data_IF_063932057524
#
_entry.id   IF_063932057524
#
_cell.length_a   1.000
_cell.length_b   1.000
_cell.length_c   1.000
_cell.angle_alpha   90.00
_cell.angle_beta   90.00
_cell.angle_gamma   90.00
#
_symmetry.space_group_name_H-M   'P 1'
#
loop_
_entity.id
_entity.type
_entity.pdbx_description
1 polymer ?
#
# COMPACT_ATOMS: atom_id res chain seq x y z
N UNK A 1 15.48 14.73 2.22
CA UNK A 1 16.66 14.21 2.14
C UNK A 1 17.24 12.67 2.50
N UNK A 2 16.25 12.12 2.95
CA UNK A 2 16.48 10.42 2.97
C UNK A 2 16.05 10.15 1.90
N UNK A 3 15.18 9.98 1.55
CA UNK A 3 14.57 8.90 -0.17
C UNK A 3 16.21 8.91 -1.20
N UNK A 4 16.67 10.31 -1.39
CA UNK A 4 17.37 10.43 -2.06
C UNK A 4 19.07 9.65 -2.01
N UNK A 5 19.61 9.80 -0.43
CA UNK A 5 20.12 8.93 -0.03
C UNK A 5 20.20 7.22 -0.22
N UNK A 6 19.00 7.19 -0.20
CA UNK A 6 18.72 5.29 -0.12
C UNK A 6 19.18 4.86 -1.46
N UNK A 7 18.40 5.71 -2.88
CA UNK A 7 18.74 5.75 -3.96
C UNK A 7 20.24 5.71 -4.28
N UNK A 8 20.60 6.91 -4.24
CA UNK A 8 22.06 7.07 -4.07
C UNK A 8 22.92 5.17 -3.28
N UNK A 9 22.72 4.54 -2.44
CA UNK A 9 22.99 3.42 -1.80
C UNK A 9 22.64 1.92 -2.88
N UNK A 10 21.07 2.04 -3.40
CA UNK A 10 21.06 1.26 -4.08
C UNK A 10 21.44 1.39 -5.48
N UNK A 11 21.88 2.44 -5.93
CA UNK A 11 22.91 2.86 -7.31
C UNK A 11 24.04 2.27 -6.49
N UNK A 12 24.69 2.67 -5.96
CA UNK A 12 26.00 2.04 -5.30
C UNK A 12 25.86 0.20 -5.18
N UNK A 13 25.61 0.05 -4.79
CA UNK A 13 25.15 -1.38 -4.68
C UNK A 13 25.60 -2.30 -5.82
N UNK A 14 24.09 -1.52 -6.71
CA UNK A 14 24.42 -2.07 -7.85
C UNK A 14 25.20 -2.04 -8.84
N UNK A 15 26.20 -0.75 -8.84
CA UNK A 15 27.29 -0.57 -9.69
C UNK A 15 28.69 -1.75 -8.88
N UNK A 16 28.45 -1.95 -7.96
CA UNK A 16 29.19 -3.03 -7.13
C UNK A 16 28.92 -4.42 -7.70
N UNK A 17 27.59 -4.77 -7.49
CA UNK A 17 27.43 -5.92 -8.29
C UNK A 17 27.57 -5.90 -9.63
N UNK A 18 27.26 -5.50 -10.55
CA UNK A 18 27.85 -5.34 -11.87
C UNK A 18 29.79 -5.22 -11.84
N UNK A 19 30.51 -4.76 -11.27
CA UNK A 19 31.75 -4.91 -10.70
C UNK A 19 32.26 -6.32 -10.30
N UNK A 20 31.73 -6.31 -9.11
CA UNK A 20 31.73 -8.39 -9.12
C UNK A 20 31.53 -9.23 -10.10
N UNK A 21 30.31 -8.85 -11.11
CA UNK A 21 30.09 -10.08 -12.05
C UNK A 21 31.17 -9.57 -13.30
N UNK A 22 32.12 -8.72 -13.56
CA UNK A 22 32.83 -8.09 -14.54
C UNK A 22 33.89 -9.06 -14.31
N UNK A 23 34.23 -9.45 -12.38
CA UNK A 23 35.47 -10.42 -11.59
C UNK A 23 35.27 -11.72 -11.97
N UNK A 24 33.71 -12.12 -12.24
CA UNK A 24 33.59 -13.43 -12.43
C UNK A 24 33.27 -14.02 -10.12
N UNK A 25 33.11 -13.27 -9.59
CA UNK A 25 32.98 -13.16 -7.70
C UNK A 25 31.37 -13.45 -7.78
N UNK A 26 30.75 -14.81 -8.06
CA UNK A 26 29.54 -15.23 -7.71
C UNK A 26 29.20 -14.83 -6.33
N UNK A 27 29.84 -14.76 -5.12
CA UNK A 27 29.60 -14.66 -3.92
C UNK A 27 29.29 -13.30 -3.43
N UNK A 28 30.19 -12.41 -4.01
CA UNK A 28 30.40 -10.89 -3.22
C UNK A 28 29.00 -10.28 -4.36
N UNK A 29 29.02 -11.04 -5.57
CA UNK A 29 27.83 -10.34 -6.55
C UNK A 29 26.19 -10.68 -6.37
N UNK A 30 26.21 -11.95 -5.45
CA UNK A 30 24.50 -12.34 -4.41
C UNK A 30 24.61 -10.99 -3.52
N UNK A 31 25.85 -10.73 -3.18
CA UNK A 31 25.49 -10.27 -1.49
C UNK A 31 25.42 -8.91 -1.56
N UNK A 32 25.97 -7.80 -2.55
CA UNK A 32 25.30 -6.47 -3.63
C UNK A 32 24.54 -6.79 -4.17
N UNK A 33 24.16 -7.55 -5.21
CA UNK A 33 22.55 -7.80 -5.46
C UNK A 33 21.17 -7.90 -4.36
N UNK A 34 21.56 -8.25 -3.24
CA UNK A 34 20.72 -8.62 -1.77
C UNK A 34 20.52 -7.50 -1.22
N UNK A 35 21.77 -6.45 -1.20
CA UNK A 35 21.61 -4.98 -0.58
C UNK A 35 21.15 -4.36 -1.51
N UNK A 36 20.87 -4.32 -2.51
CA UNK A 36 20.63 -3.40 -3.63
C UNK A 36 19.05 -3.49 -3.72
N UNK A 37 18.83 -4.83 -3.53
CA UNK A 37 16.96 -4.85 -3.73
C UNK A 37 16.47 -4.77 -2.18
N UNK A 38 17.44 -4.56 -0.93
CA UNK A 38 16.70 -4.45 0.63
C UNK A 38 16.26 -2.99 0.03
N UNK A 39 17.73 -2.21 -0.31
CA UNK A 39 17.51 -0.48 -0.32
C UNK A 39 16.36 -0.34 -1.13
N UNK A 40 16.43 -0.84 -2.11
CA UNK A 40 15.58 -0.79 -3.14
C UNK A 40 13.83 -0.71 -2.03
N UNK A 41 13.56 -1.62 -1.70
CA UNK A 41 12.46 -2.23 -0.64
C UNK A 41 11.96 -1.14 0.10
N UNK A 42 13.27 -0.76 0.93
CA UNK A 42 12.82 0.13 2.07
C UNK A 42 12.73 1.75 1.60
N UNK A 43 13.29 1.94 0.43
CA UNK A 43 13.35 3.14 -0.39
C UNK A 43 11.68 3.15 -1.05
N UNK A 44 11.00 2.23 -1.63
CA UNK A 44 9.38 2.13 -2.10
C UNK A 44 8.62 2.27 -1.10
N UNK A 45 8.79 1.43 0.56
CA UNK A 45 7.84 1.81 1.45
C UNK A 45 8.08 3.17 1.83
N UNK A 46 9.25 4.04 2.10
CA UNK A 46 9.23 5.21 2.15
C UNK A 46 8.16 5.69 1.47
N UNK A 47 8.31 5.56 0.26
CA UNK A 47 7.22 6.64 -0.33
C UNK A 47 6.04 6.18 -1.22
N UNK A 48 5.73 5.03 -0.44
CA UNK A 48 4.55 4.11 0.10
C UNK A 48 3.88 5.51 1.31
N UNK A 49 5.09 5.49 2.32
CA UNK A 49 4.30 6.39 3.76
C UNK A 49 4.02 7.96 3.26
N UNK A 50 4.87 8.72 2.30
CA UNK A 50 4.73 10.03 1.72
C UNK A 50 3.53 9.92 0.75
N UNK A 51 3.17 8.96 -0.35
CA UNK A 51 1.61 8.88 -1.06
C UNK A 51 0.90 8.78 -0.23
N UNK A 52 0.61 7.88 0.79
CA UNK A 52 -0.88 7.93 1.56
C UNK A 52 -0.63 8.68 2.94
N UNK A 53 0.56 9.14 3.50
CA UNK A 53 0.16 9.71 5.00
C UNK A 53 0.17 11.20 4.57
N UNK A 54 0.65 11.67 2.89
CA UNK A 54 0.54 13.14 2.61
C UNK A 54 -0.10 13.54 1.75
N UNK A 55 0.18 12.80 0.20
CA UNK A 55 -0.72 12.97 -0.70
C UNK A 55 -2.22 12.69 -0.71
N UNK A 56 -2.46 11.60 -0.08
CA UNK A 56 -4.17 11.15 -0.16
C UNK A 56 -4.59 12.01 0.71
N UNK A 57 -4.72 12.38 1.88
CA UNK A 57 -5.36 13.31 2.81
C UNK A 57 -5.25 14.20 2.32
N UNK A 58 -4.14 14.78 1.45
CA UNK A 58 -4.48 15.93 0.69
C UNK A 58 -5.10 15.86 -0.46
N UNK A 59 -5.57 14.83 -1.19
CA UNK A 59 -6.61 14.92 -1.96
C UNK A 59 -7.88 14.54 -1.47
N UNK A 60 -8.11 14.13 -0.31
CA UNK A 60 -9.17 13.83 0.59
C UNK A 60 -9.68 15.66 0.99
N UNK A 61 -8.89 16.15 0.92
CA UNK A 61 -8.90 17.44 1.33
C UNK A 61 -9.59 18.43 0.29
N UNK A 62 -8.97 18.22 -0.89
CA UNK A 62 -8.91 18.69 -2.58
C UNK A 62 -10.25 18.55 -2.79
N UNK A 63 -10.61 17.22 -2.95
CA UNK A 63 -12.17 16.73 -3.22
C UNK A 63 -13.19 17.47 -2.61
N UNK A 64 -12.93 17.38 -1.20
CA UNK A 64 -13.94 17.92 -0.39
C UNK A 64 -14.24 19.01 -0.51
N UNK A 65 -12.87 20.19 -0.23
CA UNK A 65 -12.81 21.58 -0.80
C UNK A 65 -13.67 21.84 -2.47
N UNK A 66 -13.44 21.32 -3.66
CA UNK A 66 -13.88 21.04 -4.40
C UNK A 66 -15.56 21.12 -4.84
N UNK A 67 -15.76 20.00 -4.22
CA UNK A 67 -17.56 19.63 -3.88
C UNK A 67 -18.12 21.43 -3.03
N UNK A 68 -17.54 21.63 -2.21
CA UNK A 68 -18.06 23.27 -1.46
C UNK A 68 -17.95 24.23 -2.49
N UNK A 69 -16.91 24.39 -3.28
CA UNK A 69 -16.59 25.66 -3.79
C UNK A 69 -17.23 25.41 -5.05
N UNK A 70 -17.39 24.62 -6.11
CA UNK A 70 -18.12 24.48 -7.32
C UNK A 70 -19.00 23.15 -7.53
N UNK A 71 -20.37 23.56 -7.56
CA UNK A 71 -21.49 22.51 -8.04
C UNK A 71 -20.59 21.61 -9.42
N UNK A 72 -20.35 22.51 -10.03
CA UNK A 72 -19.90 21.91 -11.40
C UNK A 72 -18.14 21.92 -11.34
N UNK A 73 -18.09 20.46 -11.94
CA UNK A 73 -16.64 20.02 -12.04
C UNK A 73 -15.69 20.04 -13.54
N UNK A 74 -14.89 21.31 -13.28
CA UNK A 74 -14.21 21.46 -14.42
C UNK A 74 -13.29 19.97 -14.79
N UNK A 75 -13.54 19.36 -16.54
CA UNK A 75 -12.71 18.47 -16.92
C UNK A 75 -11.38 18.06 -16.01
N UNK A 76 -10.20 19.01 -16.31
CA UNK A 76 -9.02 19.48 -15.60
C UNK A 76 -9.11 19.19 -14.33
N UNK A 77 -9.88 19.42 -13.28
CA UNK A 77 -10.02 19.03 -12.09
C UNK A 77 -10.25 17.45 -11.89
N UNK A 78 -11.22 16.70 -12.61
CA UNK A 78 -11.21 15.54 -12.60
C UNK A 78 -10.09 14.38 -13.00
N UNK A 79 -9.61 15.35 -14.30
CA UNK A 79 -8.37 14.47 -14.68
C UNK A 79 -7.26 14.28 -13.78
N UNK A 80 -7.26 15.80 -13.11
CA UNK A 80 -5.85 15.69 -12.04
C UNK A 80 -6.57 14.67 -11.07
N UNK A 81 -7.48 15.13 -10.36
CA UNK A 81 -7.64 13.62 -9.16
C UNK A 81 -7.44 12.39 -9.69
N UNK A 82 -7.99 11.78 -10.59
CA UNK A 82 -7.97 10.30 -11.49
C UNK A 82 -6.35 10.19 -11.47
N UNK A 83 -5.40 11.43 -12.21
CA UNK A 83 -4.31 10.84 -12.53
C UNK A 83 -3.52 10.59 -11.30
N UNK A 84 -3.85 11.67 -10.23
CA UNK A 84 -3.44 11.36 -9.03
C UNK A 84 -3.20 9.94 -8.22
N UNK A 85 -4.34 9.58 -8.22
CA UNK A 85 -4.93 8.19 -7.96
C UNK A 85 -4.65 7.18 -8.77
N UNK A 86 -4.04 7.26 -9.83
CA UNK A 86 -3.74 6.07 -10.77
C UNK A 86 -1.71 6.23 -10.33
N UNK A 87 -1.19 7.67 -10.17
CA UNK A 87 0.11 7.69 -9.59
C UNK A 87 0.33 6.61 -7.90
N UNK A 88 -1.16 7.08 -7.20
CA UNK A 88 -0.92 5.93 -6.09
C UNK A 88 -0.82 4.62 -6.43
N UNK A 89 -1.65 3.88 -6.98
CA UNK A 89 -1.83 2.66 -7.26
C UNK A 89 -0.37 2.11 -8.17
N UNK A 90 0.13 3.14 -8.42
CA UNK A 90 1.50 2.40 -9.45
C UNK A 90 2.68 2.85 -8.86
N UNK A 91 2.77 3.41 -7.74
CA UNK A 91 3.80 3.47 -6.41
C UNK A 91 3.27 2.45 -5.53
N UNK A 92 2.22 1.79 -5.41
CA UNK A 92 1.57 0.51 -4.70
C UNK A 92 2.02 -0.86 -5.34
N UNK A 93 2.25 -0.89 -6.84
CA UNK A 93 2.07 -1.86 -7.68
C UNK A 93 4.00 -2.00 -7.53
N UNK A 94 4.77 -1.38 -7.94
CA UNK A 94 6.10 -0.86 -7.67
C UNK A 94 6.52 -1.31 -6.55
N UNK A 95 5.87 -1.05 -5.42
CA UNK A 95 6.39 -1.59 -3.71
C UNK A 95 6.23 -2.87 -4.01
N UNK A 96 5.11 -3.41 -4.57
CA UNK A 96 4.81 -4.84 -3.88
C UNK A 96 5.90 -5.73 -5.25
N UNK A 97 6.46 -5.04 -5.76
CA UNK A 97 7.08 -5.59 -6.97
C UNK A 97 9.12 -5.82 -6.35
N UNK A 98 8.82 -4.70 -5.74
CA UNK A 98 10.40 -5.01 -5.10
C UNK A 98 10.51 -5.91 -3.99
N UNK A 99 9.41 -5.71 -3.39
CA UNK A 99 9.50 -6.24 -2.09
C UNK A 99 9.26 -7.97 -2.58
N UNK A 100 8.62 -8.16 -3.44
CA UNK A 100 8.61 -9.41 -4.08
C UNK A 100 9.87 -10.29 -4.59
N UNK A 101 10.88 -9.08 -5.21
CA UNK A 101 11.83 -9.65 -5.96
C UNK A 101 13.39 -9.94 -4.89
N UNK A 102 12.81 -9.13 -3.69
CA UNK A 102 13.99 -9.42 -2.38
C UNK A 102 13.71 -10.76 -2.14
N UNK A 103 12.00 -11.54 -2.05
CA UNK A 103 11.80 -12.84 -1.87
C UNK A 103 12.33 -14.14 -3.03
N UNK A 104 13.78 -14.91 -3.42
CA UNK A 104 14.48 -14.84 -4.56
C UNK A 104 13.52 -16.41 -4.43
N UNK A 105 12.92 -16.98 -3.68
CA UNK A 105 11.86 -17.91 -3.38
C UNK A 105 10.71 -18.37 -4.22
N UNK A 106 10.29 -16.85 -5.24
CA UNK A 106 8.96 -16.58 -5.85
C UNK A 106 9.05 -16.73 -7.37
N UNK A 107 8.20 -16.89 -8.10
CA UNK A 107 8.26 -16.93 -9.36
C UNK A 107 8.39 -15.40 -9.74
N UNK A 108 9.02 -14.73 -10.83
CA UNK A 108 9.06 -13.27 -11.03
C UNK A 108 7.15 -13.08 -11.42
N UNK A 109 6.25 -12.48 -11.25
CA UNK A 109 5.34 -11.43 -11.16
C UNK A 109 4.86 -11.40 -12.76
N UNK A 110 3.77 -11.72 -13.68
CA UNK A 110 3.72 -11.56 -14.93
C UNK A 110 3.38 -10.32 -14.85
N UNK A 111 3.70 -9.25 -15.99
CA UNK A 111 3.21 -8.02 -16.21
C UNK A 111 1.98 -7.73 -16.04
N UNK A 112 1.07 -8.92 -16.44
CA UNK A 112 -0.11 -8.47 -16.72
C UNK A 112 -0.89 -8.49 -15.20
N UNK A 113 0.05 -10.03 -14.14
CA UNK A 113 -0.32 -9.77 -12.40
C UNK A 113 -0.02 -8.46 -11.95
N UNK A 114 0.92 -7.71 -12.41
CA UNK A 114 1.09 -6.44 -11.88
C UNK A 114 0.14 -5.39 -12.24
N UNK A 115 -0.12 -5.59 -13.34
CA UNK A 115 -1.07 -4.63 -14.09
C UNK A 115 -2.99 -4.84 -13.25
N UNK A 116 -3.28 -5.79 -13.17
CA UNK A 116 -4.31 -6.27 -12.06
C UNK A 116 -3.81 -5.45 -10.43
N UNK A 117 -2.94 -5.83 -10.09
CA UNK A 117 -2.44 -4.87 -8.64
C UNK A 117 -3.04 -3.97 -8.65
N UNK A 118 -2.14 -3.05 -9.85
CA UNK A 118 -2.50 -1.68 -10.14
C UNK A 118 -3.64 -1.12 -10.02
N UNK A 119 -4.80 -2.02 -10.65
CA UNK A 119 -5.74 -1.92 -10.66
C UNK A 119 -6.46 -2.02 -9.76
N UNK A 120 -6.89 -2.97 -9.26
CA UNK A 120 -7.79 -3.16 -7.83
C UNK A 120 -7.45 -2.07 -6.98
N UNK A 121 -6.20 -2.21 -6.58
CA UNK A 121 -5.43 -1.05 -5.78
C UNK A 121 -5.87 0.46 -6.03
N UNK A 122 -6.05 0.84 -7.25
CA UNK A 122 -6.50 2.19 -7.85
C UNK A 122 -7.69 2.16 -7.49
N UNK A 123 -8.49 1.12 -7.40
CA UNK A 123 -9.89 1.00 -7.69
C UNK A 123 -10.51 1.12 -6.23
N UNK A 124 -9.72 0.03 -5.54
CA UNK A 124 -10.03 0.73 -3.55
C UNK A 124 -9.61 1.81 -2.80
N UNK A 125 -8.84 2.30 -3.75
CA UNK A 125 -8.05 3.38 -3.08
C UNK A 125 -8.85 4.55 -3.54
N UNK A 126 -9.41 4.90 -4.85
CA UNK A 126 -10.74 5.88 -5.20
C UNK A 126 -11.68 5.97 -4.41
N UNK A 127 -12.16 4.75 -4.22
CA UNK A 127 -13.77 4.26 -3.50
C UNK A 127 -13.37 5.01 -1.80
N UNK A 128 -11.78 5.06 -1.37
CA UNK A 128 -11.85 5.32 0.12
C UNK A 128 -11.56 6.61 -0.28
N UNK A 129 -10.99 7.21 -0.83
CA UNK A 129 -10.67 8.48 -0.93
C UNK A 129 -12.17 9.32 -1.15
N UNK A 130 -12.71 8.84 -2.13
CA UNK A 130 -14.62 9.54 -2.48
C UNK A 130 -15.17 9.37 -1.06
N UNK A 131 -15.16 8.15 -0.29
CA UNK A 131 -16.27 7.99 0.35
C UNK A 131 -15.45 9.36 2.02
N UNK A 132 -14.22 9.13 2.05
CA UNK A 132 -13.89 9.97 3.30
C UNK A 132 -13.94 11.34 2.80
N UNK A 133 -13.89 12.10 1.20
CA UNK A 133 -14.34 13.36 1.22
C UNK A 133 -15.47 13.67 1.37
N UNK A 134 -16.87 12.49 0.98
CA UNK A 134 -18.08 12.75 0.78
C UNK A 134 -18.54 13.25 2.42
N UNK A 135 -17.68 12.68 3.40
CA UNK A 135 -18.36 12.97 4.83
C UNK A 135 -17.71 14.05 5.43
N UNK A 136 -15.99 14.16 4.71
CA UNK A 136 -15.42 16.09 5.34
C UNK A 136 -15.81 16.45 4.69
N UNK A 137 -17.06 16.74 3.26
CA UNK A 137 -17.35 17.70 3.04
C UNK A 137 -18.82 18.07 3.86
N UNK A 138 -19.40 17.10 4.61
CA UNK A 138 -20.87 16.88 5.25
C UNK A 138 -20.50 17.65 6.87
N UNK A 139 -19.27 16.57 7.42
CA UNK A 139 -19.09 16.93 8.92
C UNK A 139 -17.62 16.80 8.95
N UNK A 140 -16.53 18.06 8.71
CA UNK A 140 -15.26 18.25 8.89
C UNK A 140 -14.58 17.35 9.89
N UNK A 141 -14.95 17.97 11.02
CA UNK A 141 -14.56 17.73 12.43
C UNK A 141 -15.26 16.10 12.73
N UNK A 142 -15.99 15.19 12.34
CA UNK A 142 -16.14 14.37 12.28
C UNK A 142 -15.94 13.19 11.80
N UNK A 143 -15.01 13.83 10.72
CA UNK A 143 -14.39 12.99 9.54
C UNK A 143 -12.54 12.91 10.55
N UNK A 144 -12.36 13.91 10.35
CA UNK A 144 -10.82 13.73 11.44
C UNK A 144 -11.16 13.06 12.68
N UNK A 145 -12.18 12.99 13.36
CA UNK A 145 -12.04 11.99 14.47
C UNK A 145 -12.08 10.45 14.31
N UNK A 146 -13.39 10.00 12.96
CA UNK A 146 -13.74 8.94 12.66
C UNK A 146 -12.30 8.55 12.05
N UNK A 147 -11.48 9.25 11.29
CA UNK A 147 -9.68 8.75 10.59
C UNK A 147 -8.68 8.05 12.07
N UNK A 148 -8.61 9.44 12.99
CA UNK A 148 -8.27 9.17 13.68
C UNK A 148 -8.36 7.60 14.49
N UNK A 149 -9.64 7.08 14.99
CA UNK A 149 -10.40 6.46 15.61
C UNK A 149 -9.86 4.90 14.76
N UNK A 150 -9.92 4.73 13.33
CA UNK A 150 -9.52 4.13 12.75
C UNK A 150 -8.34 3.71 12.40
N UNK A 151 -7.61 4.82 12.11
CA UNK A 151 -5.94 4.68 12.70
C UNK A 151 -5.62 3.72 13.95
N UNK A 152 -6.27 4.48 14.83
CA UNK A 152 -5.26 4.01 16.30
C UNK A 152 -6.14 2.34 16.56
N UNK A 153 -7.22 2.10 16.17
CA UNK A 153 -7.74 0.41 15.99
C UNK A 153 -7.24 -0.26 15.30
N UNK A 154 -6.35 0.31 13.71
CA UNK A 154 -5.56 -0.57 12.94
C UNK A 154 -4.50 -0.78 13.40
N UNK A 155 -3.87 0.64 14.31
CA UNK A 155 -2.33 0.45 14.31
C UNK A 155 -2.27 -0.53 15.78
N UNK A 156 -3.08 -0.60 16.79
CA UNK A 156 -3.49 -1.55 17.76
C UNK A 156 -3.54 -3.06 17.17
N UNK A 157 -4.02 -2.80 16.62
CA UNK A 157 -4.50 -4.33 15.56
C UNK A 157 -3.04 -4.65 15.16
N UNK A 158 -2.09 -4.18 14.26
CA UNK A 158 -1.19 -5.02 14.19
C UNK A 158 -0.16 -5.28 14.82
N UNK A 159 -0.08 -4.23 16.77
CA UNK A 159 1.29 -4.24 17.53
C UNK A 159 0.42 -5.60 17.71
N UNK A 160 -1.00 -5.90 18.03
CA UNK A 160 -1.02 -7.30 18.94
C UNK A 160 -0.74 -8.44 17.72
N UNK A 161 -1.14 -8.55 16.50
CA UNK A 161 -1.23 -9.49 15.79
C UNK A 161 0.02 -9.60 14.94
N UNK A 162 0.76 -8.28 14.69
CA UNK A 162 2.18 -8.39 14.22
C UNK A 162 2.81 -8.00 14.99
N UNK A 163 3.90 -8.16 15.42
CA UNK A 163 5.17 -8.01 16.36
C UNK A 163 6.03 -7.61 14.63
N UNK A 164 6.65 -6.16 14.49
CA UNK A 164 7.36 -5.27 14.03
C UNK A 164 8.65 -6.10 13.58
N UNK A 165 9.11 -6.98 12.82
CA UNK A 165 10.49 -7.23 13.20
C UNK A 165 11.82 -6.35 12.87
N UNK A 166 11.28 -4.81 12.10
CA UNK A 166 12.33 -3.88 11.32
C UNK A 166 12.73 -2.85 12.47
N UNK A 167 11.66 -2.99 13.74
CA UNK A 167 12.47 -1.94 14.88
C UNK A 167 11.85 -2.62 16.36
N UNK A 168 12.74 -3.74 16.41
CA UNK A 168 12.39 -4.96 17.37
C UNK A 168 13.57 -3.95 18.64
N UNK A 169 14.65 -3.06 18.06
CA UNK A 169 15.72 -2.33 19.72
C UNK A 169 14.83 -1.09 19.84
N UNK A 170 14.14 -0.61 19.26
CA UNK A 170 13.51 1.19 19.48
C UNK A 170 11.95 0.77 19.63
N UNK A 171 11.54 0.96 21.04
CA UNK A 171 9.82 0.86 21.24
C UNK A 171 9.19 2.17 20.40
N UNK A 172 9.85 3.16 20.66
CA UNK A 172 9.15 4.58 19.51
C UNK A 172 9.06 4.50 18.57
N UNK A 173 10.12 3.67 17.58
CA UNK A 173 9.88 3.68 15.93
C UNK A 173 9.01 2.60 15.71
N UNK A 174 8.63 1.19 16.61
CA UNK A 174 8.02 0.20 16.49
C UNK A 174 6.60 0.49 16.81
N UNK A 175 6.37 1.77 17.53
CA UNK A 175 4.88 2.07 17.55
C UNK A 175 4.89 3.00 16.63
N UNK A 176 5.31 3.84 16.26
CA UNK A 176 5.52 5.42 14.91
C UNK A 176 5.21 4.60 13.87
N UNK A 177 5.90 3.65 13.25
CA UNK A 177 5.54 2.51 12.10
C UNK A 177 4.45 2.13 12.32
N UNK A 178 3.77 1.37 13.55
CA UNK A 178 2.42 1.08 13.74
C UNK A 178 1.68 2.20 12.86
N UNK A 179 1.72 3.42 13.62
CA UNK A 179 0.28 4.45 13.44
C UNK A 179 1.04 4.76 11.63
N UNK A 180 2.21 4.91 11.39
CA UNK A 180 1.97 5.12 10.08
C UNK A 180 1.84 3.92 9.21
N UNK A 181 1.70 3.05 9.59
CA UNK A 181 0.91 1.58 8.47
C UNK A 181 -0.55 2.13 8.77
N UNK A 182 -0.77 2.09 10.21
CA UNK A 182 -2.21 2.64 10.17
C UNK A 182 -3.13 3.50 9.51
N UNK A 183 -2.38 4.66 9.26
CA UNK A 183 -2.57 5.85 8.40
C UNK A 183 -2.39 4.77 6.67
N UNK A 184 -1.68 4.21 6.01
CA UNK A 184 -1.78 3.78 5.14
C UNK A 184 -3.45 3.17 4.86
N UNK A 185 -3.49 2.15 6.37
CA UNK A 185 -4.92 1.21 6.06
C UNK A 185 -6.26 2.57 5.78
N UNK A 186 -5.74 3.77 6.38
CA UNK A 186 -7.06 4.04 5.95
C UNK A 186 -7.73 4.17 4.21
N UNK A 187 -6.76 3.61 3.71
CA UNK A 187 -6.77 3.89 2.29
C UNK A 187 -6.91 2.65 1.29
N UNK A 188 -5.74 1.78 1.68
CA UNK A 188 -5.37 0.36 0.92
C UNK A 188 -4.98 -0.43 2.20
N UNK A 189 -4.89 -1.56 2.32
CA UNK A 189 -3.83 -2.28 2.95
C UNK A 189 -3.12 -2.81 1.80
N UNK A 190 -1.89 -2.37 2.61
CA UNK A 190 -0.41 -3.09 2.22
C UNK A 190 0.53 -4.10 3.37
N UNK A 191 0.87 -4.98 2.75
CA UNK A 191 1.35 -5.92 3.83
C UNK A 191 3.13 -5.87 3.73
N UNK A 192 3.48 -5.30 5.25
CA UNK A 192 4.92 -5.28 5.06
C UNK A 192 5.59 -6.43 4.65
N UNK A 193 5.51 -7.28 5.13
CA UNK A 193 5.64 -8.67 5.20
C UNK A 193 4.89 -9.89 4.87
N UNK A 194 5.25 -10.45 3.85
CA UNK A 194 4.13 -11.77 3.08
C UNK A 194 4.17 -13.00 3.86
N UNK A 195 3.26 -13.17 4.77
CA UNK A 195 2.71 -13.97 5.69
C UNK A 195 1.69 -14.87 5.27
N UNK A 196 0.85 -15.73 6.13
CA UNK A 196 -0.35 -16.66 6.18
C UNK A 196 -1.22 -15.14 6.52
N UNK A 197 -1.83 -14.78 6.22
CA UNK A 197 -2.57 -13.62 5.99
C UNK A 197 -4.47 -13.33 5.82
N UNK A 198 -4.77 -14.60 5.02
CA UNK A 198 -5.95 -14.31 4.20
C UNK A 198 -7.43 -14.29 5.27
N UNK A 199 -6.98 -14.52 6.66
CA UNK A 199 -7.93 -13.79 7.66
C UNK A 199 -7.53 -12.46 7.59
N UNK A 200 -7.22 -11.51 7.56
CA UNK A 200 -6.27 -10.51 8.12
C UNK A 200 -6.88 -9.48 6.98
N UNK A 201 -6.54 -9.82 5.53
CA UNK A 201 -7.20 -9.35 4.09
C UNK A 201 -8.64 -8.97 4.35
N UNK A 202 -9.50 -10.17 4.72
CA UNK A 202 -10.91 -10.57 4.75
C UNK A 202 -11.59 -9.33 5.79
N UNK A 203 -11.38 -9.67 6.89
CA UNK A 203 -11.30 -8.56 7.85
C UNK A 203 -11.01 -7.22 7.80
N UNK A 204 -10.01 -6.84 7.42
CA UNK A 204 -9.97 -5.40 6.73
C UNK A 204 -11.30 -4.84 5.67
N UNK A 205 -10.85 -5.65 4.45
CA UNK A 205 -11.97 -5.63 3.52
C UNK A 205 -13.27 -5.46 4.10
N UNK A 206 -13.74 -6.10 5.02
CA UNK A 206 -15.01 -6.13 5.48
C UNK A 206 -15.24 -5.01 6.22
N UNK A 207 -14.31 -4.51 6.92
CA UNK A 207 -14.64 -3.00 7.63
C UNK A 207 -14.73 -2.10 6.92
N UNK A 208 -13.71 -2.03 5.65
CA UNK A 208 -13.75 -0.84 4.89
C UNK A 208 -14.45 -1.15 4.10
N UNK A 209 -15.67 -1.87 3.55
CA UNK A 209 -16.76 -1.87 2.33
C UNK A 209 -17.85 -1.89 3.79
N UNK A 210 -18.24 -2.01 4.70
CA UNK A 210 -19.30 -1.41 5.53
C UNK A 210 -19.24 0.21 6.10
N UNK A 211 -17.78 0.55 6.17
CA UNK A 211 -17.07 1.76 6.25
C UNK A 211 -17.86 2.75 5.09
N UNK A 212 -17.14 2.21 3.46
CA UNK A 212 -17.99 2.67 2.67
C UNK A 212 -19.08 2.91 2.36
N UNK A 213 -20.26 1.81 2.40
CA UNK A 213 -21.63 1.67 2.64
C UNK A 213 -22.50 2.73 3.42
N UNK A 214 -21.75 2.37 4.97
CA UNK A 214 -22.10 3.67 5.58
C UNK A 214 -22.14 4.84 5.40
N UNK A 215 -20.64 5.66 4.80
CA UNK A 215 -20.42 6.62 4.04
C UNK A 215 -21.47 7.07 2.96
N UNK A 216 -21.94 6.23 2.24
CA UNK A 216 -22.63 6.34 0.68
C UNK A 216 -23.85 6.59 1.19
N UNK A 217 -24.64 5.95 2.19
CA UNK A 217 -25.33 6.03 3.07
C UNK A 217 -26.08 7.46 3.79
N UNK A 218 -25.08 7.30 4.73
CA UNK A 218 -24.99 9.61 5.31
C UNK A 218 -25.06 10.35 3.89
N UNK A 219 -23.98 10.42 2.92
CA UNK A 219 -24.29 10.80 1.66
C UNK A 219 -25.65 11.01 0.99
N UNK A 220 -26.36 9.80 0.65
CA UNK A 220 -27.71 10.02 0.34
C UNK A 220 -28.43 10.51 1.45
N UNK A 221 -28.49 10.77 2.35
CA UNK A 221 -29.58 11.37 3.41
C UNK A 221 -29.54 12.52 4.02
N UNK A 222 -27.59 13.10 3.88
CA UNK A 222 -27.64 14.35 4.72
C UNK A 222 -27.21 15.20 3.71
N UNK A 223 -27.30 14.66 2.44
CA UNK A 223 -26.53 15.84 1.09
C UNK A 223 -27.26 16.86 0.71
N UNK A 224 -27.06 18.05 0.98
CA UNK A 224 -27.90 19.02 0.53
C UNK A 224 -28.78 19.79 -0.99
N UNK A 225 -30.33 19.85 -0.80
CA UNK A 225 -30.95 19.87 -1.78
C UNK A 225 -30.15 20.07 -2.79
N UNK A 226 -29.64 21.48 -3.11
CA UNK A 226 -28.73 21.32 -4.27
C UNK A 226 -28.13 20.70 -4.95
N UNK A 227 -26.96 19.77 -3.74
CA UNK A 227 -26.53 19.13 -4.48
C UNK A 227 -27.31 17.82 -4.74
N UNK A 228 -28.00 17.24 -4.28
CA UNK A 228 -29.13 16.14 -4.62
C UNK A 228 -29.66 16.40 -5.84
N UNK A 229 -30.20 17.35 -6.19
CA UNK A 229 -30.23 17.38 -7.40
C UNK A 229 -29.60 18.01 -9.05
N UNK A 230 -28.36 17.90 -8.66
CA UNK A 230 -27.15 18.31 -9.82
C UNK A 230 -26.78 16.90 -10.01
N UNK A 231 -26.77 17.22 -11.13
CA UNK A 231 -26.06 15.49 -12.21
C UNK A 231 -24.55 15.19 -11.11
N UNK A 232 -23.94 15.78 -10.25
CA UNK A 232 -23.00 15.01 -9.93
C UNK A 232 -23.46 13.71 -8.47
N UNK A 233 -24.53 14.34 -8.51
CA UNK A 233 -25.10 13.25 -7.11
C UNK A 233 -24.71 11.92 -6.98
N UNK A 234 -25.42 10.54 -8.30
CA UNK A 234 -25.32 10.00 -8.71
C UNK A 234 -23.96 8.98 -8.99
N UNK A 235 -22.97 9.85 -9.78
CA UNK A 235 -22.00 9.62 -10.12
C UNK A 235 -21.18 9.20 -8.42
N UNK A 236 -21.40 10.35 -7.48
CA UNK A 236 -20.22 10.39 -6.44
C UNK A 236 -20.82 9.16 -5.89
N UNK A 237 -21.90 9.40 -5.18
CA UNK A 237 -22.83 8.21 -4.79
C UNK A 237 -22.22 6.31 -4.90
N UNK A 238 -22.17 6.25 -6.82
CA UNK A 238 -21.97 5.10 -7.06
C UNK A 238 -20.41 4.82 -6.74
N UNK A 239 -19.47 5.78 -6.93
CA UNK A 239 -18.35 5.87 -7.01
C UNK A 239 -17.77 5.79 -5.11
N UNK A 240 -18.38 5.86 -4.26
CA UNK A 240 -18.27 5.84 -3.00
C UNK A 240 -18.05 3.84 -3.07
N UNK A 241 -19.42 3.08 -3.26
CA UNK A 241 -18.68 1.97 -3.19
C UNK A 241 -18.72 0.80 -4.67
N UNK A 242 -18.84 1.26 -5.99
CA UNK A 242 -19.05 0.46 -6.90
C UNK A 242 -17.57 0.07 -7.42
N UNK A 243 -16.26 1.35 -7.46
CA UNK A 243 -15.02 0.74 -7.57
C UNK A 243 -14.79 -0.45 -6.59
N UNK A 244 -15.07 -0.25 -5.05
CA UNK A 244 -14.87 -0.90 -4.19
C UNK A 244 -15.33 -2.38 -4.29
N UNK A 245 -16.31 -2.56 -4.80
CA UNK A 245 -16.89 -4.07 -5.23
C UNK A 245 -15.91 -4.69 -6.53
N UNK A 246 -16.10 -3.92 -7.61
CA UNK A 246 -14.85 -4.12 -8.70
C UNK A 246 -13.79 -4.28 -8.05
N UNK A 247 -13.15 -3.74 -7.47
CA UNK A 247 -11.64 -3.86 -7.05
C UNK A 247 -11.34 -4.50 -6.32
N UNK A 248 -12.83 -5.37 -5.33
CA UNK A 248 -12.48 -6.82 -4.63
C UNK A 248 -12.65 -8.07 -5.66
N UNK A 249 -13.63 -7.80 -6.30
CA UNK A 249 -13.53 -8.95 -7.54
C UNK A 249 -12.89 -9.12 -8.55
N UNK A 250 -11.75 -8.17 -8.94
CA UNK A 250 -10.19 -7.92 -9.56
C UNK A 250 -9.17 -8.49 -8.58
N UNK A 251 -9.31 -7.95 -7.42
CA UNK A 251 -8.43 -9.15 -6.04
C UNK A 251 -9.09 -10.83 -6.05
N UNK A 252 -9.71 -11.39 -6.08
CA UNK A 252 -10.10 -12.38 -6.05
C UNK A 252 -9.69 -13.16 -7.35
N UNK A 253 -9.95 -12.24 -8.10
CA UNK A 253 -9.19 -13.07 -9.62
C UNK A 253 -7.95 -13.01 -10.02
N UNK A 254 -7.09 -12.07 -9.53
CA UNK A 254 -5.73 -11.97 -9.37
C UNK A 254 -5.42 -13.23 -8.53
N UNK A 255 -6.28 -13.45 -7.03
CA UNK A 255 -5.50 -14.77 -6.12
C UNK A 255 -5.81 -15.88 -6.63
N UNK A 256 -6.80 -15.83 -7.52
CA UNK A 256 -7.47 -17.31 -8.01
C UNK A 256 -5.92 -17.99 -9.39
N UNK A 257 -6.37 -16.76 -10.36
CA UNK A 257 -5.87 -17.35 -11.04
C UNK A 257 -3.97 -16.82 -11.57
N UNK A 258 -3.35 -15.74 -10.74
CA UNK A 258 -2.48 -15.05 -10.90
C UNK A 258 -1.69 -15.08 -10.46
N UNK A 259 -2.21 -15.16 -8.60
CA UNK A 259 -0.90 -15.49 -7.86
C UNK A 259 -0.05 -17.24 -7.71
N UNK A 260 0.82 -16.90 -8.06
CA UNK A 260 1.64 -17.57 -7.96
C UNK A 260 1.89 -19.16 -6.65
N UNK A 261 1.33 -19.76 -6.89
CA UNK A 261 1.53 -20.96 -6.15
C UNK A 261 3.31 -21.16 -5.65
N UNK A 262 3.19 -21.63 -3.91
CA UNK A 262 4.43 -21.43 -3.98
C UNK A 262 4.85 -22.77 -4.52
N UNK A 263 6.23 -22.71 -5.31
CA UNK A 263 7.59 -23.83 -5.90
C UNK A 263 7.71 -24.24 -4.38
N UNK A 264 7.01 -25.53 -4.12
CA UNK A 264 7.56 -26.63 -3.25
C UNK A 264 8.31 -27.02 -4.55
N UNK A 265 9.49 -27.08 -4.58
CA UNK A 265 11.02 -27.05 -4.82
C UNK A 265 11.71 -26.78 -3.65
N UNK A 266 11.82 -27.45 -2.91
CA UNK A 266 12.97 -27.80 -1.81
C UNK A 266 14.70 -27.13 -2.16
N UNK A 267 14.97 -26.24 -2.00
CA UNK A 267 16.58 -26.55 -1.38
C UNK A 267 16.22 -26.21 0.09
N UNK A 268 16.43 -26.96 0.84
CA UNK A 268 17.02 -26.98 2.24
C UNK A 268 18.09 -26.78 2.33
N UNK A 269 18.72 -25.33 2.02
CA UNK A 269 20.07 -24.95 2.12
C UNK A 269 20.44 -24.93 3.89
N UNK A 270 20.99 -26.64 4.44
CA UNK A 270 21.66 -26.66 5.64
C UNK A 270 22.87 -25.50 5.54
N UNK A 271 22.36 -25.24 6.19
CA UNK A 271 24.27 -23.89 6.97
C UNK A 271 25.11 -25.11 7.12
N UNK A 272 25.70 -25.46 6.68
CA UNK A 272 26.81 -25.99 7.23
C UNK A 272 27.49 -25.13 8.18
N UNK A 273 28.06 -24.81 9.23
CA UNK A 273 28.27 -24.51 10.32
C UNK A 273 29.55 -24.57 10.30
N UNK A 274 30.61 -24.08 9.40
CA UNK A 274 32.21 -24.65 9.66
C UNK A 274 32.35 -23.80 10.55
N UNK A 275 32.80 -24.48 11.86
CA UNK A 275 33.49 -23.82 13.15
C UNK A 275 34.81 -24.74 12.86
N UNK A 276 35.77 -23.91 11.83
CA UNK A 276 37.48 -25.16 12.01
C UNK A 276 37.60 -24.91 13.82
N UNK A 277 38.90 -25.26 13.98
CA UNK A 277 39.60 -26.43 14.70
C UNK A 277 39.34 -26.29 16.38
N UNK A 278 39.82 -27.38 17.36
CA UNK A 278 40.23 -27.17 18.28
C UNK A 278 40.12 -28.59 19.03
N UNK A 279 40.95 -29.17 19.52
CA UNK A 279 42.03 -29.75 20.15
C UNK A 279 42.65 -30.95 20.05
N UNK A 280 44.06 -30.23 19.87
CA UNK A 280 45.42 -31.21 19.86
C UNK A 280 45.76 -30.46 20.23
N UNK A 281 45.69 -31.12 22.24
CA UNK A 281 46.60 -31.38 23.24
C UNK A 281 46.04 -32.22 24.68
#
# INVERSE_FOLDING_TARGET
MAPILRFADALIYAIKSRRAERKQDTASQRVYYSLMLKEDSDAALLRIFECFLEAAPQQVLQTSLLLRANPQFTVHQLLSIASSIIGMGWCLAAYQRAVRFYQQDKYNMSWTGTALQTLWHFLVTLSRIISISVIAYLYPHWTILACAIHILVTATLIQIFDRSPFCSHNRVADIAFSFALGGVYLFTYILPVEGKTRYRYIIYYTICFIQNVACGAIWYTYVTDDMRRSFYFFPILAFTVVPYVVGLVIMVIYYRFFHPKISKRGLSVTFVNDRAPANVS
#
